data_IF_492376454291
#
_entry.id   IF_492376454291
#
_cell.length_a   1.000
_cell.length_b   1.000
_cell.length_c   1.000
_cell.angle_alpha   90.00
_cell.angle_beta   90.00
_cell.angle_gamma   90.00
#
_symmetry.space_group_name_H-M   'P 1'
#
loop_
_entity.id
_entity.type
_entity.pdbx_description
1 polymer ?
#
# COMPACT_ATOMS: atom_id res chain seq x y z
N UNK A 1 12.74 29.64 19.72
CA UNK A 1 13.53 28.81 20.57
C UNK A 1 13.09 27.80 21.32
N UNK A 2 12.29 26.61 21.27
CA UNK A 2 11.66 25.46 22.36
C UNK A 2 13.42 25.02 22.92
N UNK A 3 13.30 24.67 24.24
CA UNK A 3 14.43 24.24 24.92
C UNK A 3 13.95 22.69 24.28
N UNK A 4 15.34 21.90 24.21
CA UNK A 4 15.48 20.61 23.45
C UNK A 4 14.57 19.48 23.80
N UNK A 5 13.98 19.37 24.85
CA UNK A 5 13.38 18.32 25.96
C UNK A 5 11.68 18.48 25.24
N UNK A 6 11.41 20.23 25.14
CA UNK A 6 10.15 20.19 25.05
C UNK A 6 10.09 20.23 23.26
N UNK A 7 10.54 20.67 22.34
CA UNK A 7 11.03 20.25 21.02
C UNK A 7 10.45 18.76 21.06
N UNK A 8 11.39 17.75 21.48
CA UNK A 8 11.29 16.43 21.28
C UNK A 8 9.88 16.14 21.69
N UNK A 9 9.49 16.61 22.75
CA UNK A 9 7.94 16.06 23.47
C UNK A 9 6.48 16.57 21.97
N UNK A 10 6.61 17.87 21.63
CA UNK A 10 6.15 18.22 21.10
C UNK A 10 5.74 17.62 19.37
N UNK A 11 7.22 17.51 18.99
CA UNK A 11 7.48 16.64 17.88
C UNK A 11 7.12 15.76 17.86
N UNK A 12 7.31 14.73 18.76
CA UNK A 12 6.82 13.16 18.82
C UNK A 12 5.17 13.26 18.79
N UNK A 13 4.60 13.97 19.99
CA UNK A 13 3.06 14.27 19.75
C UNK A 13 2.71 15.05 18.36
N UNK A 14 3.16 15.20 18.35
CA UNK A 14 2.52 15.55 16.65
C UNK A 14 2.39 14.71 15.60
N UNK A 15 3.81 13.95 15.44
CA UNK A 15 4.26 13.10 14.38
C UNK A 15 3.28 11.62 15.01
N UNK A 16 2.65 11.31 16.35
CA UNK A 16 2.08 10.45 16.43
C UNK A 16 0.86 10.51 16.42
N UNK A 17 0.37 11.36 16.74
CA UNK A 17 -1.03 11.99 16.17
C UNK A 17 -1.38 11.84 14.62
N UNK A 18 -0.33 12.17 14.25
CA UNK A 18 -0.29 12.63 12.65
C UNK A 18 -0.51 10.92 11.98
N UNK A 19 0.54 10.18 12.62
CA UNK A 19 0.78 8.22 12.50
C UNK A 19 -1.00 7.64 12.54
N UNK A 20 -1.61 8.30 13.87
CA UNK A 20 -2.59 7.41 14.24
C UNK A 20 -3.53 7.59 13.09
N UNK A 21 -3.54 8.86 12.08
CA UNK A 21 -4.50 9.01 10.86
C UNK A 21 -4.26 7.47 9.59
N UNK A 22 -5.15 6.19 9.72
CA UNK A 22 -4.73 5.18 9.21
C UNK A 22 -5.44 5.73 7.67
N UNK A 23 -4.26 5.68 6.68
CA UNK A 23 -5.26 5.46 5.37
C UNK A 23 -6.94 4.70 5.01
N UNK A 24 -7.34 5.66 4.22
CA UNK A 24 -8.60 5.04 3.72
C UNK A 24 -8.67 4.55 2.97
N UNK A 25 -9.48 3.54 2.68
CA UNK A 25 -10.09 3.15 1.80
C UNK A 25 -9.75 3.41 0.22
N UNK A 26 -10.43 4.77 0.37
CA UNK A 26 -10.41 5.70 -1.20
C UNK A 26 -8.33 5.91 -1.37
N UNK A 27 -7.69 6.48 -0.32
CA UNK A 27 -6.35 6.77 -0.62
C UNK A 27 -5.74 5.56 -0.94
N UNK A 28 -6.00 4.18 -0.05
CA UNK A 28 -5.57 3.13 -0.75
C UNK A 28 -5.64 2.62 -2.17
N UNK A 29 -7.22 2.52 -2.65
CA UNK A 29 -7.41 2.62 -3.83
C UNK A 29 -6.84 3.86 -5.07
N UNK A 30 -6.66 4.53 -4.56
CA UNK A 30 -5.83 5.67 -5.70
C UNK A 30 -4.08 5.15 -5.23
N UNK A 31 -3.80 5.16 -4.74
CA UNK A 31 -2.28 4.31 -4.91
C UNK A 31 -2.13 2.52 -5.21
N UNK A 32 -3.44 1.84 -4.75
CA UNK A 32 -3.38 0.46 -5.94
C UNK A 32 -3.61 0.96 -7.60
N UNK A 33 -4.42 1.78 -8.23
CA UNK A 33 -4.36 2.08 -9.45
C UNK A 33 -3.06 3.06 -9.79
N UNK A 34 -2.31 3.92 -9.05
CA UNK A 34 -1.01 4.15 -9.43
C UNK A 34 -0.39 3.03 -9.84
N UNK A 35 0.16 2.12 -8.97
CA UNK A 35 0.85 1.22 -8.72
C UNK A 35 0.64 -0.13 -10.18
N UNK A 36 -1.08 -0.50 -10.64
CA UNK A 36 -1.31 -0.39 -11.91
C UNK A 36 -1.18 0.14 -12.88
N UNK A 37 -0.86 1.85 -13.43
CA UNK A 37 -0.05 2.06 -14.07
C UNK A 37 1.20 1.68 -14.46
N UNK A 38 2.10 1.33 -13.80
CA UNK A 38 3.50 0.80 -13.95
C UNK A 38 3.30 -0.21 -14.74
N UNK A 39 2.26 -1.37 -14.68
CA UNK A 39 2.24 -2.47 -15.63
C UNK A 39 1.29 -2.32 -16.67
N UNK A 40 1.11 -1.08 -17.10
CA UNK A 40 0.26 -0.77 -18.37
C UNK A 40 1.15 -1.26 -19.66
N UNK A 41 2.20 -1.85 -19.57
CA UNK A 41 2.90 -2.30 -20.77
C UNK A 41 3.35 -3.73 -20.81
N UNK A 42 3.02 -4.28 -19.74
CA UNK A 42 3.66 -5.27 -19.50
C UNK A 42 2.44 -6.84 -19.14
N UNK A 43 1.27 -6.12 -19.67
CA UNK A 43 0.19 -7.03 -19.13
C UNK A 43 -0.98 -7.00 -19.97
N UNK A 44 -1.64 -8.27 -20.56
CA UNK A 44 -2.50 -8.06 -21.47
C UNK A 44 -3.47 -7.55 -21.21
N UNK A 45 -4.86 -7.66 -22.05
CA UNK A 45 -6.23 -6.81 -21.54
C UNK A 45 -6.77 -7.79 -20.39
N UNK A 46 -6.85 -9.04 -20.71
CA UNK A 46 -7.55 -9.84 -19.26
C UNK A 46 -6.92 -9.95 -18.09
N UNK A 47 -5.39 -9.76 -17.97
CA UNK A 47 -4.65 -9.46 -16.69
C UNK A 47 -4.94 -8.18 -16.26
N UNK A 48 -4.71 -6.70 -16.73
CA UNK A 48 -5.26 -5.58 -16.80
C UNK A 48 -6.71 -5.49 -16.03
N UNK A 49 -7.81 -6.15 -16.52
CA UNK A 49 -9.28 -6.07 -16.25
C UNK A 49 -9.17 -6.89 -15.10
N UNK A 50 -8.99 -8.01 -14.73
CA UNK A 50 -8.52 -8.92 -13.11
C UNK A 50 -8.05 -7.65 -12.40
N UNK A 51 -7.27 -7.40 -12.34
CA UNK A 51 -6.20 -6.14 -11.50
C UNK A 51 -7.14 -4.79 -11.25
N UNK A 52 -7.67 -4.59 -12.14
CA UNK A 52 -8.90 -3.24 -12.01
C UNK A 52 -10.44 -3.69 -11.20
N UNK A 53 -10.70 -5.13 -11.50
CA UNK A 53 -12.07 -5.54 -10.66
C UNK A 53 -11.61 -6.16 -9.43
N UNK A 54 -9.93 -7.11 -8.87
CA UNK A 54 -9.53 -6.72 -7.84
C UNK A 54 -9.23 -5.23 -6.93
N UNK A 55 -9.15 -4.51 -7.44
CA UNK A 55 -9.12 -3.07 -6.65
C UNK A 55 -10.39 -2.65 -6.89
N UNK A 56 -10.96 -2.78 -7.15
CA UNK A 56 -12.79 -2.10 -7.30
C UNK A 56 -13.51 -2.56 -5.88
N UNK A 57 -13.06 -4.35 -5.91
CA UNK A 57 -13.41 -4.92 -5.05
C UNK A 57 -13.40 -4.45 -3.73
N UNK A 58 -12.01 -4.39 -3.45
CA UNK A 58 -11.76 -3.55 -2.11
C UNK A 58 -11.97 -2.50 -1.97
N UNK A 59 -11.98 -1.28 -3.44
CA UNK A 59 -12.40 0.01 -3.19
C UNK A 59 -14.00 -0.20 -2.40
N UNK A 60 -15.08 -0.90 -2.90
CA UNK A 60 -16.41 -1.72 -2.40
C UNK A 60 -16.71 -2.35 -0.78
N UNK A 61 -15.13 -2.77 -0.48
CA UNK A 61 -15.31 -3.46 0.38
C UNK A 61 -16.03 -4.69 0.11
N UNK A 62 -16.18 -5.57 -0.42
CA UNK A 62 -15.93 -6.81 -1.32
C UNK A 62 -15.00 -7.96 -0.66
N UNK A 63 -13.64 -7.09 -0.97
CA UNK A 63 -12.09 -7.71 -0.61
C UNK A 63 -11.81 -7.00 0.19
N UNK A 64 -10.82 -7.88 1.01
CA UNK A 64 -9.60 -7.42 1.85
C UNK A 64 -8.43 -6.43 1.07
N UNK A 65 -8.15 -5.97 1.49
CA UNK A 65 -6.29 -4.81 1.03
C UNK A 65 -5.30 -6.33 0.73
N UNK A 66 -5.58 -7.15 1.21
CA UNK A 66 -4.18 -8.16 0.84
C UNK A 66 -4.75 -8.84 -0.53
N UNK A 67 -5.88 -8.83 -1.00
CA UNK A 67 -6.23 -9.35 -2.16
C UNK A 67 -5.17 -8.75 -3.30
N UNK A 68 -5.67 -7.19 -4.04
CA UNK A 68 -4.90 -6.71 -4.39
C UNK A 68 -3.37 -6.40 -4.30
N UNK A 69 -3.18 -6.74 -2.89
CA UNK A 69 -1.63 -6.48 -2.93
C UNK A 69 -0.89 -8.02 -3.01
N UNK A 70 -1.93 -8.79 -3.29
CA UNK A 70 -1.32 -9.95 -3.37
C UNK A 70 -1.10 -10.02 -5.22
N UNK A 71 -1.81 -9.69 -5.76
CA UNK A 71 -1.97 -9.56 -7.50
C UNK A 71 -0.71 -8.64 -7.45
N UNK A 72 -0.57 -7.18 -7.11
CA UNK A 72 -0.17 -6.44 -7.80
C UNK A 72 1.55 -7.02 -7.31
N UNK A 73 1.75 -8.11 -6.42
CA UNK A 73 3.22 -8.80 -6.35
C UNK A 73 3.74 -9.94 -7.20
N UNK A 74 2.44 -10.53 -7.24
CA UNK A 74 2.60 -11.22 -8.55
C UNK A 74 3.01 -10.81 -9.69
N UNK A 75 2.39 -9.65 -10.32
CA UNK A 75 2.72 -8.95 -11.82
C UNK A 75 4.38 -8.28 -11.23
N UNK A 76 4.48 -7.81 -9.99
CA UNK A 76 5.88 -7.43 -9.91
C UNK A 76 7.23 -8.43 -9.87
N UNK A 77 6.55 -9.68 -9.77
CA UNK A 77 7.86 -10.75 -9.59
C UNK A 77 7.53 -10.70 -11.14
N UNK A 78 6.98 -11.22 -11.86
CA UNK A 78 6.99 -11.49 -13.14
C UNK A 78 7.37 -10.38 -14.08
N UNK A 79 7.30 -8.89 -14.23
CA UNK A 79 7.98 -7.59 -14.51
C UNK A 79 8.18 -6.91 -13.45
N UNK A 80 9.50 -7.22 -13.24
CA UNK A 80 10.12 -6.15 -12.29
C UNK A 80 10.50 -4.83 -12.29
N UNK A 81 10.38 -3.70 -11.41
CA UNK A 81 10.49 -2.67 -11.54
C UNK A 81 11.32 -1.71 -10.35
N UNK A 82 12.29 -1.66 -10.50
CA UNK A 82 13.43 -1.32 -9.61
C UNK A 82 12.70 -0.23 -8.20
N UNK A 83 11.72 0.77 -8.94
CA UNK A 83 11.22 2.07 -8.34
C UNK A 83 10.47 1.04 -7.13
N UNK A 84 8.66 0.50 -8.04
CA UNK A 84 8.25 -0.12 -7.12
C UNK A 84 8.78 -1.43 -5.98
N UNK A 85 9.94 -1.93 -6.48
CA UNK A 85 10.27 -3.13 -5.30
C UNK A 85 10.52 -2.29 -4.43
N UNK A 86 11.07 -1.21 -4.14
CA UNK A 86 11.19 -0.03 -2.99
C UNK A 86 10.22 0.07 -2.21
N UNK A 87 9.36 0.28 -2.70
CA UNK A 87 8.11 0.79 -2.16
C UNK A 87 7.33 0.53 -1.10
N UNK A 88 7.64 0.95 0.17
CA UNK A 88 7.33 0.28 1.42
C UNK A 88 5.52 0.15 2.06
N UNK A 89 4.99 0.79 0.75
CA UNK A 89 3.41 0.30 0.85
C UNK A 89 3.10 -1.49 0.70
N UNK A 90 4.10 -1.83 -0.45
CA UNK A 90 3.92 -3.67 -1.13
C UNK A 90 4.18 -4.35 0.72
N UNK A 91 5.22 -4.07 1.24
CA UNK A 91 6.21 -4.72 2.62
C UNK A 91 6.37 -3.52 3.75
N UNK A 92 5.08 -3.27 4.41
CA UNK A 92 5.35 -1.69 5.42
C UNK A 92 5.86 -2.94 6.73
N UNK A 93 5.76 -4.18 6.88
CA UNK A 93 6.04 -4.54 8.02
C UNK A 93 6.77 -6.45 7.45
N UNK A 94 7.92 -6.33 8.08
CA UNK A 94 8.76 -7.87 7.84
C UNK A 94 7.84 -9.36 8.13
N UNK A 95 7.70 -9.84 7.43
CA UNK A 95 6.90 -11.09 7.38
C UNK A 95 6.76 -11.99 8.60
N UNK A 96 8.10 -11.47 9.29
CA UNK A 96 8.15 -12.80 10.61
C UNK A 96 7.14 -11.80 11.58
N UNK A 97 6.89 -10.50 11.89
CA UNK A 97 5.43 -9.63 12.44
C UNK A 97 4.27 -10.49 12.28
N UNK A 98 3.68 -11.40 11.04
CA UNK A 98 2.79 -12.29 10.89
C UNK A 98 1.42 -10.99 11.03
N UNK A 99 1.72 -9.63 10.75
CA UNK A 99 0.81 -8.73 11.23
C UNK A 99 -0.91 -8.98 10.25
N UNK A 100 -0.25 -9.68 8.97
CA UNK A 100 -1.44 -9.47 7.99
C UNK A 100 -2.48 -10.82 7.96
N UNK A 101 -2.00 -11.83 8.48
CA UNK A 101 -2.67 -13.01 8.93
C UNK A 101 -3.62 -13.11 10.16
N UNK A 102 -3.69 -11.89 10.73
CA UNK A 102 -4.60 -11.69 11.73
C UNK A 102 -5.98 -11.07 11.30
N UNK A 103 -6.57 -11.85 10.74
CA UNK A 103 -8.63 -12.00 10.97
C UNK A 103 -8.63 -13.01 10.50
#
# INVERSE_FOLDING_TARGET
NYEIDEFYREYRLGLMTALSNRASRKNNTNVLMHLQGYFKRSLNKDEKEALATVIQDYRTGTLPLLAPLTLIKHYLNAYPDEYLQRQKFLEPHPQEMRLRYGL
#
